data_IF_633937248243
#
_entry.id   IF_633937248243
#
_cell.length_a   1.000
_cell.length_b   1.000
_cell.length_c   1.000
_cell.angle_alpha   90.00
_cell.angle_beta   90.00
_cell.angle_gamma   90.00
#
_symmetry.space_group_name_H-M   'P 1'
#
loop_
_entity.id
_entity.type
_entity.pdbx_description
1 polymer ?
#
# COMPACT_ATOMS: atom_id res chain seq x y z
N UNK A 1 -3.19 -8.47 1.19
CA UNK A 1 -1.80 -9.35 1.37
C UNK A 1 -0.47 -8.29 0.47
N UNK A 2 0.45 -8.48 0.35
CA UNK A 2 1.35 -7.95 -0.39
C UNK A 2 2.57 -9.13 -0.89
N UNK A 3 2.75 -9.05 -2.48
CA UNK A 3 3.25 -10.03 -2.95
C UNK A 3 4.24 -9.17 -3.54
N UNK A 4 5.72 -9.87 -3.44
CA UNK A 4 6.77 -9.38 -3.65
C UNK A 4 7.90 -10.13 -4.58
N UNK A 5 8.74 -9.93 -5.27
CA UNK A 5 9.31 -10.84 -6.32
C UNK A 5 8.95 -11.26 -7.23
N UNK A 6 7.79 -10.38 -7.66
CA UNK A 6 7.23 -11.12 -9.37
C UNK A 6 8.06 -10.89 -10.36
N UNK A 7 8.13 -11.99 -11.57
CA UNK A 7 8.90 -11.78 -12.86
C UNK A 7 8.38 -10.57 -13.46
N UNK A 8 8.81 -10.07 -14.47
CA UNK A 8 8.35 -9.08 -15.60
C UNK A 8 7.31 -10.07 -16.35
N UNK A 9 7.23 -11.03 -16.66
CA UNK A 9 6.01 -11.35 -18.29
C UNK A 9 5.04 -11.55 -16.85
N UNK A 10 5.02 -11.69 -15.29
CA UNK A 10 3.55 -12.04 -14.49
C UNK A 10 2.46 -11.01 -14.54
N UNK A 11 1.55 -11.43 -15.25
CA UNK A 11 0.15 -10.44 -15.29
C UNK A 11 -0.57 -10.59 -13.84
N UNK A 12 -1.47 -9.74 -13.68
CA UNK A 12 -2.57 -8.85 -12.68
C UNK A 12 -3.03 -10.87 -12.22
N UNK A 13 -3.15 -11.22 -13.73
CA UNK A 13 -4.64 -12.48 -13.48
C UNK A 13 -3.89 -13.17 -12.93
N UNK A 14 -2.56 -14.01 -13.35
CA UNK A 14 -1.91 -14.88 -12.86
C UNK A 14 -1.91 -14.42 -11.23
N UNK A 15 -1.17 -13.60 -10.82
CA UNK A 15 -1.14 -13.17 -9.50
C UNK A 15 -2.41 -13.06 -8.53
N UNK A 16 -3.33 -13.08 -9.26
CA UNK A 16 -5.22 -13.32 -8.78
C UNK A 16 -5.28 -15.05 -8.37
N UNK A 17 -4.75 -16.01 -9.68
CA UNK A 17 -4.48 -17.09 -9.26
C UNK A 17 -4.15 -17.97 -7.87
N UNK A 18 -3.47 -17.08 -7.73
CA UNK A 18 -2.46 -17.53 -6.14
C UNK A 18 -3.35 -17.70 -4.92
N UNK A 19 -4.58 -16.98 -4.93
CA UNK A 19 -5.83 -17.37 -4.03
C UNK A 19 -7.23 -18.43 -4.72
N UNK A 20 -6.49 -19.08 -5.74
CA UNK A 20 -7.35 -20.22 -5.84
C UNK A 20 -6.75 -21.90 -4.75
N UNK A 21 -5.64 -21.24 -4.78
CA UNK A 21 -4.50 -22.08 -3.95
C UNK A 21 -5.10 -22.17 -2.09
N UNK A 22 -6.18 -21.02 -1.88
CA UNK A 22 -6.67 -21.12 -0.89
C UNK A 22 -8.38 -21.03 -0.67
N UNK A 23 -8.77 -21.68 -1.75
CA UNK A 23 -10.30 -22.30 -2.21
C UNK A 23 -10.99 -21.15 -2.49
N UNK A 24 -10.78 -19.64 -2.76
CA UNK A 24 -11.85 -19.02 -3.16
C UNK A 24 -11.96 -19.05 -4.80
N UNK A 25 -12.86 -18.45 -4.83
CA UNK A 25 -13.45 -17.96 -6.42
C UNK A 25 -13.45 -16.66 -6.69
N UNK A 26 -13.12 -16.41 -7.96
CA UNK A 26 -12.34 -15.04 -8.44
C UNK A 26 -13.02 -13.65 -8.37
N UNK A 27 -14.40 -14.00 -7.70
CA UNK A 27 -15.30 -12.78 -7.76
C UNK A 27 -15.04 -11.84 -6.28
N UNK A 28 -14.45 -12.00 -5.55
CA UNK A 28 -14.03 -11.33 -4.49
C UNK A 28 -12.72 -10.83 -4.45
N UNK A 29 -12.32 -11.45 -5.31
CA UNK A 29 -10.28 -10.76 -5.17
C UNK A 29 -10.37 -9.36 -6.34
N UNK A 30 -9.65 -8.47 -5.22
CA UNK A 30 -9.32 -7.35 -6.14
C UNK A 30 -7.69 -6.78 -6.10
N UNK A 31 -6.83 -6.90 -7.27
CA UNK A 31 -5.83 -6.59 -7.23
C UNK A 31 -5.52 -5.11 -7.62
N UNK A 32 -4.48 -4.46 -7.03
CA UNK A 32 -3.62 -3.37 -7.57
C UNK A 32 -3.04 -3.73 -8.78
N UNK A 33 -2.12 -2.16 -9.27
CA UNK A 33 -1.03 -2.56 -10.58
C UNK A 33 -0.19 -3.23 -9.58
N UNK A 34 0.60 -3.80 -10.95
CA UNK A 34 1.89 -3.93 -10.63
C UNK A 34 2.80 -2.74 -10.45
N UNK A 35 3.79 -2.79 -8.97
CA UNK A 35 4.74 -1.45 -8.86
C UNK A 35 6.29 -2.12 -8.95
N UNK A 36 6.72 -1.62 -9.57
CA UNK A 36 8.28 -1.52 -9.87
C UNK A 36 9.01 -0.71 -8.27
N UNK A 37 9.30 -1.29 -7.78
CA UNK A 37 10.01 -0.80 -6.15
C UNK A 37 11.42 0.05 -6.54
N UNK A 38 12.09 0.36 -6.31
CA UNK A 38 13.39 1.28 -6.19
C UNK A 38 14.69 -0.17 -6.12
N UNK A 39 14.12 -1.19 -5.84
CA UNK A 39 15.14 -2.55 -5.77
C UNK A 39 15.05 -3.44 -7.12
N UNK A 40 13.93 -2.42 -8.39
CA UNK A 40 13.36 -3.72 -9.01
C UNK A 40 12.39 -4.55 -9.15
N UNK A 41 12.48 -4.92 -7.84
CA UNK A 41 11.54 -5.73 -7.24
C UNK A 41 9.82 -5.27 -7.74
N UNK A 42 9.44 -6.41 -8.77
CA UNK A 42 7.91 -6.30 -8.87
C UNK A 42 7.44 -6.94 -7.56
N UNK A 43 6.46 -5.75 -7.11
CA UNK A 43 5.22 -5.94 -6.23
C UNK A 43 3.62 -5.36 -6.45
N UNK A 44 2.89 -6.04 -5.72
CA UNK A 44 1.42 -6.22 -6.26
C UNK A 44 0.76 -6.29 -4.97
N UNK A 45 0.07 -5.84 -4.41
CA UNK A 45 -1.55 -6.24 -2.89
C UNK A 45 -2.58 -6.66 -3.95
N UNK A 46 -2.80 -7.35 -3.22
CA UNK A 46 -4.08 -8.37 -2.79
C UNK A 46 -5.48 -8.03 -2.08
N UNK A 47 -6.10 -7.90 -2.27
CA UNK A 47 -7.37 -7.87 -1.28
C UNK A 47 -7.92 -9.63 -1.28
N UNK A 48 -8.48 -9.66 -0.21
CA UNK A 48 -9.23 -11.39 -0.45
C UNK A 48 -9.58 -11.52 1.06
N UNK A 49 -10.79 -11.94 1.37
CA UNK A 49 -11.46 -13.04 2.62
C UNK A 49 -10.26 -12.75 3.26
N UNK A 50 -10.22 -12.75 4.57
CA UNK A 50 -9.16 -12.71 5.81
C UNK A 50 -8.90 -14.41 6.12
N UNK A 51 -9.45 -15.27 5.88
CA UNK A 51 -9.30 -16.35 5.98
C UNK A 51 -8.26 -16.90 4.92
N UNK A 52 -8.18 -16.76 3.81
CA UNK A 52 -7.67 -17.17 2.35
C UNK A 52 -6.46 -16.37 2.83
N UNK A 53 -6.15 -14.97 3.37
CA UNK A 53 -5.20 -13.95 3.43
C UNK A 53 -4.26 -14.72 4.31
N UNK A 54 -5.12 -15.39 5.64
CA UNK A 54 -4.27 -15.79 6.54
C UNK A 54 -3.61 -17.13 5.94
N UNK A 55 -4.29 -18.68 5.41
CA UNK A 55 -3.80 -19.26 5.26
C UNK A 55 -2.46 -19.21 3.97
N UNK A 56 -2.35 -18.07 3.21
CA UNK A 56 -1.48 -17.69 2.14
C UNK A 56 -0.50 -16.82 2.32
N UNK A 57 -0.24 -16.28 3.62
CA UNK A 57 0.45 -15.79 4.56
C UNK A 57 1.33 -16.27 5.70
N UNK A 58 0.73 -17.68 6.15
CA UNK A 58 1.49 -18.25 6.78
C UNK A 58 2.20 -19.05 5.84
N UNK A 59 2.18 -19.91 4.71
CA UNK A 59 2.85 -19.94 3.70
C UNK A 59 4.24 -19.57 3.24
N UNK A 60 4.19 -18.08 3.78
CA UNK A 60 5.20 -16.93 4.09
C UNK A 60 5.80 -16.60 2.21
N UNK A 61 5.93 -17.88 1.41
CA UNK A 61 6.12 -17.83 -0.03
C UNK A 61 5.03 -18.75 -1.09
N UNK A 62 5.27 -18.45 -2.10
CA UNK A 62 4.44 -18.94 -3.49
C UNK A 62 4.79 -19.31 -4.61
N UNK A 63 4.78 -20.46 -5.25
CA UNK A 63 5.45 -20.02 -6.86
C UNK A 63 4.13 -19.20 -7.52
N UNK A 64 4.75 -18.50 -8.34
CA UNK A 64 3.93 -17.46 -9.62
C UNK A 64 4.91 -17.88 -10.78
N UNK A 65 4.41 -18.49 -11.64
CA UNK A 65 5.09 -18.82 -12.87
C UNK A 65 5.98 -19.72 -12.65
N UNK A 66 7.53 -18.93 -12.99
CA UNK A 66 8.96 -19.52 -12.51
C UNK A 66 9.44 -18.78 -11.03
N UNK A 67 8.90 -18.23 -10.53
CA UNK A 67 9.33 -17.46 -9.38
C UNK A 67 8.97 -17.76 -8.00
N UNK A 68 9.61 -17.67 -7.11
CA UNK A 68 8.78 -18.35 -5.64
C UNK A 68 8.97 -16.70 -5.09
N UNK A 69 7.82 -16.23 -5.22
CA UNK A 69 7.11 -14.39 -4.65
C UNK A 69 7.27 -14.86 -3.13
N UNK A 70 7.55 -14.38 -2.41
CA UNK A 70 6.87 -13.93 -1.50
C UNK A 70 5.99 -13.20 -0.65
N UNK A 71 5.14 -13.59 0.03
CA UNK A 71 3.94 -12.69 0.62
C UNK A 71 3.80 -12.56 1.90
N UNK A 72 3.67 -11.00 2.12
CA UNK A 72 3.23 -10.02 3.47
C UNK A 72 1.85 -9.86 3.65
N UNK A 73 1.35 -10.21 4.34
CA UNK A 73 0.50 -9.61 5.20
C UNK A 73 0.30 -7.85 5.82
N UNK A 74 -0.39 -7.47 4.89
CA UNK A 74 -0.23 -5.80 4.56
C UNK A 74 -1.26 -4.96 6.24
N UNK A 75 -0.34 -4.87 6.94
CA UNK A 75 -0.83 -4.24 8.01
C UNK A 75 -1.58 -3.49 7.43
N UNK A 76 -2.47 -2.83 8.60
CA UNK A 76 -4.20 -2.36 8.25
C UNK A 76 -3.14 -0.37 7.83
N UNK A 77 -3.49 0.38 7.19
CA UNK A 77 -2.95 1.43 6.68
C UNK A 77 -3.04 2.42 8.03
N UNK A 78 -2.54 2.65 8.96
CA UNK A 78 -2.07 4.12 9.93
C UNK A 78 -3.34 5.07 9.93
N UNK A 79 -4.21 4.83 10.93
CA UNK A 79 -5.46 6.26 10.41
C UNK A 79 -4.47 7.58 10.75
N UNK A 80 -4.92 8.51 9.65
CA UNK A 80 -4.63 9.80 9.07
C UNK A 80 -5.38 10.60 9.25
N UNK A 81 -4.99 12.13 10.10
CA UNK A 81 -6.12 12.89 10.07
C UNK A 81 -5.89 13.65 8.77
N UNK A 82 -7.13 13.84 8.14
CA UNK A 82 -7.22 14.79 6.51
C UNK A 82 -7.11 15.95 6.87
N UNK A 83 -6.81 16.95 8.03
CA UNK A 83 -7.00 18.09 8.94
C UNK A 83 -5.50 18.65 9.32
N UNK A 84 -4.64 17.43 9.83
CA UNK A 84 -3.01 18.25 10.73
C UNK A 84 -2.40 16.78 9.62
N UNK A 85 -2.78 15.80 9.39
CA UNK A 85 -1.95 15.28 8.71
C UNK A 85 -1.74 13.99 9.64
N UNK A 86 -1.52 14.06 10.92
CA UNK A 86 -1.11 13.21 12.39
C UNK A 86 -1.95 12.02 12.41
N UNK A 87 -1.23 10.94 12.77
CA UNK A 87 -1.85 9.45 12.92
C UNK A 87 -2.72 9.78 14.45
N UNK A 88 -2.81 9.01 14.15
CA UNK A 88 -4.36 8.16 15.60
C UNK A 88 -5.85 8.90 15.21
N UNK A 89 -6.03 9.82 14.54
CA UNK A 89 -7.55 10.24 14.85
C UNK A 89 -7.96 10.81 13.63
N UNK A 90 -9.39 11.02 13.43
CA UNK A 90 -9.54 11.91 11.78
C UNK A 90 -9.85 12.99 11.86
N UNK A 91 -10.56 13.73 10.73
CA UNK A 91 -10.75 14.94 10.64
C UNK A 91 -11.77 15.55 11.73
N UNK A 92 -12.52 14.71 11.57
CA UNK A 92 -13.48 15.54 12.74
C UNK A 92 -13.04 15.50 14.30
N UNK A 93 -12.34 14.78 15.04
CA UNK A 93 -11.91 14.10 16.17
C UNK A 93 -10.35 15.35 16.49
N UNK A 94 -9.98 16.12 15.33
CA UNK A 94 -9.00 16.89 15.43
C UNK A 94 -9.10 17.80 15.82
N UNK A 95 -8.19 18.09 17.73
CA UNK A 95 -8.00 18.83 18.26
C UNK A 95 -6.66 20.03 17.97
N UNK A 96 -5.67 19.54 16.44
CA UNK A 96 -4.87 20.36 16.61
C UNK A 96 -5.30 21.52 15.38
N UNK A 97 -4.69 22.53 15.73
CA UNK A 97 -4.76 24.36 15.21
C UNK A 97 -4.02 24.39 14.46
N UNK A 98 -3.41 23.15 13.15
CA UNK A 98 -2.83 23.66 12.07
C UNK A 98 -3.00 23.49 11.20
N UNK A 99 -4.02 23.41 9.97
CA UNK A 99 -4.60 23.39 9.00
C UNK A 99 -3.97 23.18 7.82
N UNK A 100 -3.69 21.83 7.36
CA UNK A 100 -2.65 21.34 6.29
C UNK A 100 -3.77 21.11 5.50
N UNK A 101 -4.96 20.61 5.22
CA UNK A 101 -6.20 20.31 4.47
C UNK A 101 -5.59 20.85 2.93
N UNK A 102 -5.40 21.87 2.25
CA UNK A 102 -5.37 22.57 0.87
C UNK A 102 -3.67 21.57 0.43
N UNK A 103 -3.25 20.82 1.23
CA UNK A 103 -1.39 20.68 1.02
C UNK A 103 -2.02 18.79 0.46
N UNK A 104 -0.88 18.73 -0.72
CA UNK A 104 -1.04 17.63 -0.88
C UNK A 104 -0.17 16.38 0.38
N UNK A 105 -1.15 15.73 0.26
CA UNK A 105 -0.43 14.72 1.71
C UNK A 105 0.57 13.67 0.84
N UNK A 106 1.09 13.83 -0.06
CA UNK A 106 2.63 13.05 -1.03
C UNK A 106 3.71 14.33 -0.77
N UNK A 107 3.52 15.63 -0.74
CA UNK A 107 4.75 16.51 -0.50
C UNK A 107 4.53 17.66 -0.07
N UNK A 108 3.32 17.88 0.48
CA UNK A 108 3.16 19.60 1.27
C UNK A 108 2.49 20.81 0.54
N UNK A 109 3.03 20.45 -0.90
CA UNK A 109 2.58 21.73 -1.64
C UNK A 109 1.13 21.90 -1.82
N UNK A 110 0.63 23.05 -2.00
CA UNK A 110 -0.47 23.58 -2.54
C UNK A 110 -0.66 23.71 -4.18
N UNK A 111 -2.10 23.07 -4.07
CA UNK A 111 -2.48 23.62 -5.87
C UNK A 111 -2.29 22.51 -6.58
N UNK A 112 -2.55 20.85 -5.64
CA UNK A 112 -2.47 19.59 -6.44
C UNK A 112 -2.71 18.66 -5.42
N UNK A 113 -3.33 17.41 -6.40
CA UNK A 113 -3.79 15.73 -4.95
C UNK A 113 -2.50 15.40 -5.57
N UNK A 114 -2.85 14.34 -4.35
CA UNK A 114 -1.78 13.72 -4.11
C UNK A 114 -1.33 12.89 -5.24
N UNK A 115 -2.55 12.22 -5.79
CA UNK A 115 -2.56 11.94 -7.24
C UNK A 115 -1.80 12.56 -8.33
N UNK A 116 -1.89 13.43 -8.77
CA UNK A 116 -1.61 14.14 -9.72
C UNK A 116 0.34 14.59 -8.84
N UNK A 117 0.60 14.54 -8.00
CA UNK A 117 1.91 14.66 -7.20
C UNK A 117 2.86 13.72 -8.00
N UNK A 118 3.86 14.84 -8.62
CA UNK A 118 5.62 13.92 -9.18
C UNK A 118 6.30 14.68 -8.55
N UNK A 119 5.91 14.94 -7.05
CA UNK A 119 7.14 15.62 -6.00
C UNK A 119 7.61 14.69 -5.61
N UNK A 120 8.91 14.31 -4.93
CA UNK A 120 9.17 13.03 -3.89
C UNK A 120 8.51 13.29 -2.70
N UNK A 121 7.89 12.45 -1.99
CA UNK A 121 7.47 12.43 -0.89
C UNK A 121 8.04 13.06 0.20
N UNK A 122 7.25 14.11 0.99
CA UNK A 122 8.23 14.39 2.15
C UNK A 122 6.67 14.75 3.04
N UNK A 123 7.02 14.13 4.23
CA UNK A 123 6.08 14.23 5.53
C UNK A 123 6.20 15.90 6.32
N UNK A 124 5.11 16.01 6.45
CA UNK A 124 5.38 17.53 6.56
C UNK A 124 5.68 17.62 8.04
N UNK A 125 4.65 16.15 8.74
CA UNK A 125 5.19 16.07 10.20
C UNK A 125 6.64 16.34 10.67
N UNK A 126 7.22 15.35 10.33
CA UNK A 126 8.82 14.95 10.35
C UNK A 126 9.47 16.48 9.56
N UNK A 127 8.90 17.56 8.99
CA UNK A 127 9.49 18.57 8.77
C UNK A 127 9.29 19.09 9.41
N UNK A 128 8.20 19.49 10.49
CA UNK A 128 7.94 20.31 11.60
C UNK A 128 8.86 19.96 13.04
N UNK A 129 8.89 18.41 12.72
CA UNK A 129 9.60 18.29 14.26
C UNK A 129 11.10 18.03 14.00
N UNK A 130 11.80 18.49 12.84
CA UNK A 130 12.88 18.69 12.44
C UNK A 130 13.88 17.26 11.88
N UNK A 131 12.87 15.94 12.30
CA UNK A 131 13.41 14.92 11.74
C UNK A 131 13.60 14.70 9.92
N UNK A 132 13.90 13.36 9.69
CA UNK A 132 14.43 13.17 8.28
C UNK A 132 12.62 12.94 8.28
N UNK A 133 12.52 13.75 6.46
CA UNK A 133 11.11 13.76 5.71
C UNK A 133 11.35 12.44 4.91
N UNK A 134 11.97 11.90 4.68
CA UNK A 134 12.19 11.09 3.56
C UNK A 134 12.01 9.61 3.68
#
# INVERSE_FOLDING_TARGET
LRIRGLEISTTEKEAAEVTKIGGCEITDIKTGKIRVTLNEVRSLWIQCPILVAKMIAEKGSIRIGWTQAKVDMLQARPLQCFRCLEQRHVQQNCKNNVDRRSNCYRCGEQGHLARDCESKARCQICTDAGVSAG
#
